data_IF_824340771111
#
_entry.id   IF_824340771111
#
_cell.length_a   1.000
_cell.length_b   1.000
_cell.length_c   1.000
_cell.angle_alpha   90.00
_cell.angle_beta   90.00
_cell.angle_gamma   90.00
#
_symmetry.space_group_name_H-M   'P 1'
#
loop_
_entity.id
_entity.type
_entity.pdbx_description
1 polymer ?
#
# COMPACT_ATOMS: atom_id res chain seq x y z
N UNK A 1 31.13 -30.51 16.39
CA UNK A 1 30.18 -30.53 15.70
C UNK A 1 29.31 -29.28 16.25
N UNK A 2 29.86 -28.76 16.67
CA UNK A 2 28.96 -27.46 17.20
C UNK A 2 29.51 -25.94 16.73
N UNK A 3 30.27 -25.86 15.33
CA UNK A 3 30.85 -24.72 14.60
C UNK A 3 29.77 -24.75 13.46
N UNK A 4 29.07 -25.64 13.03
CA UNK A 4 28.00 -25.87 11.54
C UNK A 4 26.89 -25.20 12.16
N UNK A 5 26.51 -24.95 13.17
CA UNK A 5 25.10 -25.26 13.71
C UNK A 5 25.10 -23.32 14.24
N UNK A 6 26.56 -23.15 14.45
CA UNK A 6 26.37 -21.38 14.64
C UNK A 6 26.45 -20.30 13.60
N UNK A 7 27.24 -21.02 12.41
CA UNK A 7 27.08 -20.67 10.85
C UNK A 7 26.04 -20.32 10.32
N UNK A 8 25.07 -21.74 10.59
CA UNK A 8 23.60 -22.06 9.62
C UNK A 8 22.64 -20.57 10.57
N UNK A 9 22.92 -20.53 11.90
CA UNK A 9 22.15 -19.36 12.50
C UNK A 9 22.50 -18.28 12.33
N UNK A 10 23.95 -18.00 11.69
CA UNK A 10 24.73 -16.71 11.77
C UNK A 10 23.91 -16.28 10.22
N UNK A 11 24.16 -16.96 9.38
CA UNK A 11 23.27 -17.15 8.02
C UNK A 11 21.69 -16.88 7.97
N UNK A 12 20.76 -17.46 8.88
CA UNK A 12 19.33 -17.47 8.70
C UNK A 12 19.47 -15.49 9.54
N UNK A 13 19.98 -15.31 10.41
CA UNK A 13 19.94 -13.94 11.44
C UNK A 13 20.32 -13.03 9.75
N UNK A 14 21.36 -13.76 9.14
CA UNK A 14 21.95 -11.87 7.91
C UNK A 14 21.16 -11.92 7.53
N UNK A 15 20.69 -13.16 6.32
CA UNK A 15 19.52 -13.41 5.54
C UNK A 15 18.29 -13.37 5.82
N UNK A 16 17.59 -13.12 7.27
CA UNK A 16 16.22 -12.71 7.43
C UNK A 16 16.11 -11.20 7.19
N UNK A 17 16.23 -10.90 6.08
CA UNK A 17 15.87 -9.22 6.05
C UNK A 17 14.68 -9.68 5.28
N UNK A 18 13.69 -9.92 5.91
CA UNK A 18 11.95 -9.52 5.27
C UNK A 18 11.92 -7.77 5.84
N UNK A 19 12.76 -6.78 5.21
CA UNK A 19 12.72 -5.60 4.89
C UNK A 19 12.11 -5.24 4.28
N UNK A 20 11.31 -4.11 4.46
CA UNK A 20 10.56 -3.38 3.56
C UNK A 20 11.15 -3.49 2.46
N UNK A 21 10.58 -3.22 1.18
CA UNK A 21 11.08 -3.34 -0.31
C UNK A 21 11.64 -2.05 -0.91
N UNK A 22 12.14 -0.86 0.25
CA UNK A 22 13.07 -0.11 -0.05
C UNK A 22 14.29 -0.39 -0.08
N UNK A 23 15.27 -0.40 -1.17
CA UNK A 23 16.99 -0.53 -1.12
C UNK A 23 17.92 0.40 -1.26
N UNK A 24 17.20 1.36 -1.63
CA UNK A 24 17.71 2.28 -2.76
C UNK A 24 17.48 3.72 -2.88
N UNK A 25 16.88 4.54 -2.82
CA UNK A 25 16.30 6.10 -2.38
C UNK A 25 14.89 6.18 -2.57
N UNK A 26 14.30 6.23 -1.54
CA UNK A 26 12.75 6.79 -1.16
C UNK A 26 13.30 7.97 -0.37
N UNK A 27 13.00 9.24 -0.83
CA UNK A 27 12.96 10.52 -0.09
C UNK A 27 12.07 10.81 1.10
N UNK A 28 11.30 9.45 1.64
CA UNK A 28 10.38 9.41 2.76
C UNK A 28 11.21 8.23 3.30
N UNK A 29 11.66 8.58 4.43
CA UNK A 29 12.47 7.72 4.82
C UNK A 29 11.33 7.18 6.46
N UNK A 30 10.14 7.78 6.90
CA UNK A 30 9.00 7.55 7.79
C UNK A 30 8.59 6.74 7.33
N UNK A 31 8.49 5.57 6.41
CA UNK A 31 7.54 4.55 5.37
C UNK A 31 8.78 3.55 5.73
N UNK A 32 9.49 3.05 5.58
CA UNK A 32 10.85 2.40 6.32
C UNK A 32 9.83 0.73 6.69
N UNK A 33 9.17 1.22 7.54
CA UNK A 33 8.67 0.44 8.39
C UNK A 33 7.31 -0.19 7.78
N UNK A 34 6.91 -0.23 6.91
CA UNK A 34 5.36 -0.48 6.12
C UNK A 34 5.57 -1.49 5.20
N UNK A 35 4.96 -3.44 5.21
CA UNK A 35 4.80 -3.89 4.74
C UNK A 35 5.05 -3.42 3.41
N UNK A 36 5.36 -4.52 2.15
CA UNK A 36 5.24 -4.16 0.88
C UNK A 36 4.56 -5.39 0.18
N UNK A 37 3.45 -5.43 -0.22
CA UNK A 37 2.67 -6.43 -1.35
C UNK A 37 2.63 -5.81 -2.58
N UNK A 38 2.51 -6.78 -3.81
CA UNK A 38 1.81 -6.48 -4.75
C UNK A 38 0.94 -7.32 -5.23
N UNK A 39 -0.46 -6.31 -6.01
CA UNK A 39 -1.57 -7.00 -6.21
C UNK A 39 -1.73 -6.49 -7.67
N UNK A 40 -2.27 -7.77 -8.45
CA UNK A 40 -3.22 -7.38 -9.86
C UNK A 40 -4.51 -7.56 -9.46
N UNK A 41 -4.58 -6.42 -10.06
CA UNK A 41 -6.09 -6.03 -10.24
C UNK A 41 -6.88 -6.68 -11.02
N UNK A 42 -8.47 -6.74 -11.12
CA UNK A 42 -9.24 -7.44 -11.53
C UNK A 42 -10.11 -6.21 -12.74
N UNK A 43 -9.71 -6.53 -14.00
CA UNK A 43 -10.09 -5.71 -14.96
C UNK A 43 -11.22 -6.20 -15.95
N UNK A 44 -12.15 -4.89 -16.31
CA UNK A 44 -12.92 -5.64 -17.78
C UNK A 44 -12.10 -6.23 -19.07
N UNK A 45 -13.22 -6.52 -19.75
CA UNK A 45 -12.58 -7.17 -21.18
C UNK A 45 -11.38 -6.41 -21.50
N UNK A 46 -11.98 -5.11 -21.79
CA UNK A 46 -10.92 -4.45 -22.71
C UNK A 46 -9.67 -3.53 -21.79
N UNK A 47 -9.78 -3.65 -20.76
CA UNK A 47 -8.85 -3.44 -19.41
C UNK A 47 -9.22 -1.99 -19.15
N UNK A 48 -10.06 -1.14 -19.67
CA UNK A 48 -10.12 0.38 -19.38
C UNK A 48 -10.52 0.41 -18.07
N UNK A 49 -10.78 -0.58 -17.30
CA UNK A 49 -11.05 -0.13 -15.90
C UNK A 49 -11.02 -1.36 -15.09
N UNK A 50 -10.31 -1.12 -13.73
CA UNK A 50 -9.78 -2.37 -13.13
C UNK A 50 -9.99 -1.84 -11.76
N UNK A 51 -10.34 -2.84 -11.01
CA UNK A 51 -10.50 -2.97 -9.38
C UNK A 51 -9.87 -3.69 -8.42
N UNK A 52 -9.41 -3.80 -7.47
CA UNK A 52 -9.29 -4.24 -6.15
C UNK A 52 -10.14 -3.98 -5.35
N UNK A 53 -10.05 -5.24 -4.43
CA UNK A 53 -11.22 -4.76 -3.32
C UNK A 53 -10.98 -5.95 -2.09
N UNK A 54 -10.54 -5.76 -0.91
CA UNK A 54 -10.67 -6.35 0.45
C UNK A 54 -11.09 -5.77 1.64
N UNK A 55 -11.68 -6.63 2.55
CA UNK A 55 -12.07 -6.51 3.97
C UNK A 55 -10.37 -6.36 5.20
N UNK A 56 -11.01 -5.70 5.32
CA UNK A 56 -9.34 -5.46 7.25
C UNK A 56 -10.23 -5.22 8.33
N UNK A 57 -9.54 -6.07 9.32
CA UNK A 57 -10.18 -5.92 10.37
C UNK A 57 -9.35 -5.09 11.28
N UNK A 58 -9.95 -4.17 12.10
CA UNK A 58 -8.95 -3.05 12.83
C UNK A 58 -9.82 -2.33 14.45
N UNK A 59 -9.42 -2.91 15.36
CA UNK A 59 -9.91 -2.39 16.65
C UNK A 59 -11.57 -2.92 16.47
N UNK A 60 -12.34 -3.94 15.87
CA UNK A 60 -13.46 -4.73 15.92
C UNK A 60 -14.13 -4.43 15.26
N UNK A 61 -13.70 -3.15 14.40
CA UNK A 61 -14.59 -2.49 12.82
C UNK A 61 -14.11 -3.74 11.83
N UNK A 62 -15.01 -3.74 11.11
CA UNK A 62 -14.44 -4.56 9.44
C UNK A 62 -14.74 -3.54 8.75
N UNK A 63 -13.49 -2.63 7.75
CA UNK A 63 -13.16 -2.18 6.52
C UNK A 63 -13.08 -2.89 5.41
N UNK A 64 -14.05 -2.19 4.57
CA UNK A 64 -13.99 -2.66 3.12
C UNK A 64 -13.31 -1.53 2.35
N UNK A 65 -12.17 -2.33 2.03
CA UNK A 65 -11.20 -1.68 0.82
C UNK A 65 -11.56 -1.34 0.11
N UNK A 66 -11.60 -0.28 -1.28
CA UNK A 66 -11.74 -0.76 -2.73
C UNK A 66 -10.87 0.16 -3.36
N UNK A 67 -9.98 -0.14 -4.21
CA UNK A 67 -9.09 0.28 -5.24
C UNK A 67 -9.90 0.33 -6.82
N UNK A 68 -10.07 1.35 -7.59
CA UNK A 68 -10.22 1.25 -8.62
C UNK A 68 -9.25 1.85 -9.59
N UNK A 69 -9.46 1.77 -10.93
CA UNK A 69 -8.32 2.60 -12.09
C UNK A 69 -8.86 2.40 -13.17
N UNK A 70 -9.19 3.78 -13.62
CA UNK A 70 -9.39 3.77 -14.73
C UNK A 70 -8.62 4.24 -16.24
N UNK A 71 -7.68 3.79 -17.22
CA UNK A 71 -7.04 4.38 -18.47
C UNK A 71 -7.81 5.87 -18.77
N UNK A 72 -8.23 5.81 -18.99
CA UNK A 72 -8.81 7.07 -20.06
C UNK A 72 -10.26 8.22 -19.68
N UNK A 73 -9.73 8.92 -18.54
CA UNK A 73 -8.50 9.45 -18.19
C UNK A 73 -8.05 8.60 -17.29
N UNK A 74 -6.93 8.97 -17.05
CA UNK A 74 -6.05 8.21 -16.27
C UNK A 74 -6.88 8.62 -14.53
N UNK A 75 -7.25 7.71 -13.86
CA UNK A 75 -7.56 7.74 -12.50
C UNK A 75 -7.62 6.83 -11.81
N UNK A 76 -7.43 7.06 -10.71
CA UNK A 76 -7.09 5.98 -9.41
C UNK A 76 -7.66 6.71 -8.44
N UNK A 77 -8.84 5.64 -7.66
CA UNK A 77 -9.74 6.13 -6.54
C UNK A 77 -9.40 4.84 -5.33
N UNK A 78 -8.98 5.29 -4.21
CA UNK A 78 -9.12 4.68 -3.55
C UNK A 78 -10.47 4.94 -2.43
N UNK A 79 -11.17 3.95 -1.67
CA UNK A 79 -12.26 3.95 -0.81
C UNK A 79 -12.02 3.21 0.56
N UNK A 80 -12.46 3.60 1.27
CA UNK A 80 -12.71 2.56 2.93
C UNK A 80 -13.70 3.02 3.21
N UNK A 81 -14.33 1.65 3.58
CA UNK A 81 -15.99 1.83 4.30
C UNK A 81 -15.94 1.12 5.16
N UNK A 82 -16.46 1.69 6.79
CA UNK A 82 -16.78 0.86 7.91
C UNK A 82 -18.28 0.36 8.61
N UNK A 83 -18.98 0.98 7.32
CA UNK A 83 -20.90 1.04 7.32
C UNK A 83 -21.24 2.17 8.06
N UNK A 84 -20.46 2.97 8.88
CA UNK A 84 -20.60 4.24 9.40
C UNK A 84 -20.43 5.05 8.61
N UNK A 85 -19.07 5.35 8.36
CA UNK A 85 -18.29 6.11 7.66
C UNK A 85 -17.63 6.03 6.35
N UNK A 86 -17.93 6.31 5.43
CA UNK A 86 -16.93 6.36 4.12
C UNK A 86 -15.83 7.32 3.86
N UNK A 87 -14.39 7.06 3.66
CA UNK A 87 -13.24 7.92 3.08
C UNK A 87 -12.51 7.56 1.99
N UNK A 88 -13.14 8.58 1.05
CA UNK A 88 -12.37 8.87 -0.40
C UNK A 88 -11.36 9.75 -0.96
N UNK A 89 -10.50 8.64 -1.76
CA UNK A 89 -9.55 9.22 -2.47
C UNK A 89 -9.63 9.31 -3.85
N UNK A 90 -9.29 10.15 -4.91
CA UNK A 90 -8.93 10.30 -6.13
C UNK A 90 -8.24 11.29 -6.13
N UNK A 91 -7.51 10.24 -7.17
CA UNK A 91 -6.61 11.53 -8.44
C UNK A 91 -6.97 10.90 -10.21
N UNK A 92 -7.12 12.34 -10.25
CA UNK A 92 -7.06 12.37 -12.15
C UNK A 92 -5.96 12.91 -12.41
N UNK A 93 -5.36 12.32 -13.59
CA UNK A 93 -4.08 13.16 -14.47
C UNK A 93 -4.47 12.81 -15.74
N UNK A 94 -3.89 13.60 -16.82
CA UNK A 94 -4.14 13.67 -18.19
C UNK A 94 -3.07 13.09 -19.02
N UNK A 95 -2.06 12.75 -18.32
CA UNK A 95 -1.17 12.04 -19.01
C UNK A 95 -0.08 11.23 -17.93
N UNK A 96 -0.16 9.91 -18.12
CA UNK A 96 -0.13 8.87 -17.33
C UNK A 96 1.44 8.60 -17.24
N UNK A 97 2.22 9.56 -17.98
CA UNK A 97 3.67 9.46 -18.07
C UNK A 97 4.59 10.42 -17.24
N UNK A 98 3.86 11.29 -16.61
CA UNK A 98 4.42 12.04 -15.49
C UNK A 98 4.48 11.30 -14.37
N UNK A 99 4.87 11.51 -13.62
CA UNK A 99 5.41 11.31 -12.08
C UNK A 99 4.18 11.95 -11.13
N UNK A 100 3.40 11.45 -10.40
CA UNK A 100 2.49 12.24 -9.36
C UNK A 100 2.98 11.53 -7.90
N UNK A 101 2.88 12.04 -6.89
CA UNK A 101 2.46 11.91 -5.31
C UNK A 101 1.50 12.62 -4.53
N UNK A 102 0.27 11.88 -4.27
CA UNK A 102 -0.92 12.94 -3.48
C UNK A 102 -0.97 12.10 -2.34
N UNK A 103 -0.81 12.69 -1.00
CA UNK A 103 -1.16 12.40 -0.10
C UNK A 103 -1.97 12.50 0.98
N UNK A 104 -2.94 12.59 1.31
CA UNK A 104 -3.99 12.78 2.24
C UNK A 104 -3.66 12.66 4.09
N UNK A 105 -3.68 13.12 4.81
CA UNK A 105 -4.12 12.63 6.29
C UNK A 105 -5.54 13.03 6.60
N UNK A 106 -6.04 11.78 7.27
CA UNK A 106 -7.10 11.58 8.03
C UNK A 106 -7.47 12.08 9.77
N UNK A 107 -7.55 12.37 10.06
CA UNK A 107 -7.76 12.44 11.99
C UNK A 107 -9.01 11.58 12.31
N UNK A 108 -8.91 10.79 12.77
CA UNK A 108 -10.36 9.84 13.51
C UNK A 108 -10.13 10.34 14.72
N UNK A 109 -11.20 10.96 15.75
CA UNK A 109 -11.65 11.34 16.59
C UNK A 109 -11.26 9.88 17.66
N UNK A 110 -11.49 9.99 18.70
CA UNK A 110 -11.46 8.84 19.89
C UNK A 110 -13.37 8.26 19.17
N UNK A 111 -13.63 7.49 19.51
CA UNK A 111 -14.64 6.43 19.41
C UNK A 111 -14.79 5.58 20.91
N UNK A 112 -16.11 4.69 21.27
CA UNK A 112 -16.42 3.77 21.60
C UNK A 112 -15.47 2.56 20.99
N UNK A 113 -15.33 2.34 20.07
CA UNK A 113 -14.80 0.87 19.44
C UNK A 113 -13.37 1.66 19.19
N UNK A 114 -12.73 2.90 19.03
CA UNK A 114 -11.12 3.14 18.90
C UNK A 114 -11.08 4.32 19.98
N UNK A 115 -10.73 3.75 20.93
CA UNK A 115 -10.78 4.92 22.46
C UNK A 115 -9.74 5.61 22.01
N UNK A 116 -8.59 5.92 21.55
CA UNK A 116 -7.27 6.72 21.05
C UNK A 116 -7.66 7.12 19.78
N UNK A 117 -7.27 8.47 19.67
CA UNK A 117 -6.92 8.91 18.20
C UNK A 117 -6.23 8.62 17.28
N UNK A 118 -6.54 8.52 16.65
CA UNK A 118 -5.70 7.99 15.26
C UNK A 118 -5.69 8.72 13.85
N UNK A 119 -3.88 9.10 13.58
CA UNK A 119 -4.06 9.72 12.53
C UNK A 119 -3.72 8.64 11.43
N UNK A 120 -4.29 8.87 10.29
CA UNK A 120 -4.21 7.97 8.92
C UNK A 120 -3.98 8.57 7.88
N UNK A 121 -2.59 8.28 7.31
CA UNK A 121 -2.03 8.79 6.26
C UNK A 121 -2.63 8.08 4.71
N UNK A 122 -2.83 8.30 3.65
CA UNK A 122 -2.95 8.15 2.66
C UNK A 122 -2.19 8.40 1.32
N UNK A 123 -0.92 8.02 0.96
CA UNK A 123 -0.49 8.52 0.07
C UNK A 123 -0.58 7.37 -1.20
N UNK A 124 -0.84 8.08 -2.43
CA UNK A 124 -0.88 7.62 -3.96
C UNK A 124 0.14 7.89 -4.30
N UNK A 125 1.12 7.04 -5.22
CA UNK A 125 2.56 7.88 -6.08
C UNK A 125 2.55 6.34 -7.08
N UNK A 126 2.90 7.16 -8.19
CA UNK A 126 3.74 6.33 -10.04
C UNK A 126 4.88 6.36 -10.36
N UNK A 127 5.53 6.52 -9.12
CA UNK A 127 7.23 6.83 -9.23
C UNK A 127 7.61 5.24 -8.94
N UNK A 128 7.90 4.32 -10.01
CA UNK A 128 8.07 3.10 -9.52
C UNK A 128 9.79 3.07 -9.21
N UNK A 129 10.85 3.81 -10.13
CA UNK A 129 11.99 4.11 -9.85
C UNK A 129 13.01 3.60 -8.56
N UNK A 130 12.45 3.68 -7.33
CA UNK A 130 12.82 3.03 -6.07
C UNK A 130 12.29 1.75 -5.86
N UNK A 131 11.41 1.08 -6.44
CA UNK A 131 10.78 -0.24 -6.25
C UNK A 131 11.25 -1.60 -6.87
N UNK A 132 11.60 -2.67 -6.03
CA UNK A 132 11.84 -4.10 -6.95
C UNK A 132 10.23 -4.24 -6.87
N UNK A 133 10.02 -3.63 -8.15
CA UNK A 133 8.89 -4.76 -9.07
C UNK A 133 8.89 -5.94 -9.32
N UNK A 134 8.12 -7.26 -8.46
CA UNK A 134 8.02 -8.23 -8.72
C UNK A 134 7.72 -8.77 -9.89
N UNK A 135 7.91 -9.49 -10.53
CA UNK A 135 8.20 -10.15 -12.17
C UNK A 135 6.63 -10.14 -12.17
N UNK A 136 5.83 -10.85 -11.43
CA UNK A 136 4.56 -11.36 -11.56
C UNK A 136 3.79 -9.68 -11.77
N UNK A 137 3.56 -8.41 -11.88
CA UNK A 137 3.40 -7.29 -11.46
C UNK A 137 3.89 -6.66 -13.41
N UNK A 138 3.17 -7.01 -14.36
CA UNK A 138 4.06 -6.68 -15.95
C UNK A 138 3.77 -4.99 -16.04
N UNK A 139 2.61 -4.53 -15.39
CA UNK A 139 2.14 -2.90 -15.39
C UNK A 139 2.19 -2.64 -14.27
N UNK A 140 3.00 -1.93 -13.57
CA UNK A 140 2.22 -1.31 -12.35
C UNK A 140 1.97 0.11 -12.83
N UNK A 141 0.88 0.34 -11.93
CA UNK A 141 -0.05 1.73 -11.90
C UNK A 141 0.04 2.70 -10.74
N UNK A 142 -0.02 2.11 -9.65
CA UNK A 142 0.17 2.59 -8.79
C UNK A 142 0.69 2.27 -7.69
N UNK A 143 1.58 3.00 -6.24
CA UNK A 143 2.01 2.44 -5.29
C UNK A 143 0.84 3.48 -3.92
N UNK A 144 -0.03 2.54 -3.60
CA UNK A 144 -0.61 3.33 -2.49
C UNK A 144 -0.26 2.63 -0.95
N UNK A 145 0.58 4.01 -0.53
CA UNK A 145 1.16 3.80 1.17
C UNK A 145 -0.19 4.38 1.96
N UNK A 146 -0.77 3.55 3.08
CA UNK A 146 -1.01 3.71 4.11
C UNK A 146 -0.57 2.89 5.46
N UNK A 147 -0.27 4.73 6.32
CA UNK A 147 0.11 4.09 7.62
C UNK A 147 -1.14 5.04 8.58
N UNK A 148 -0.92 4.41 9.98
CA UNK A 148 -1.66 4.84 11.31
C UNK A 148 -0.81 4.90 12.30
N UNK A 149 -0.83 5.79 12.89
CA UNK A 149 -0.36 6.80 13.79
C UNK A 149 -1.05 6.63 15.06
N UNK A 150 -1.24 6.07 16.07
CA UNK A 150 -1.62 6.07 17.73
C UNK A 150 -0.72 6.74 18.64
N UNK A 151 -1.68 7.24 19.70
CA UNK A 151 -1.26 7.98 20.61
C UNK A 151 0.26 7.78 21.47
N UNK A 152 0.17 6.18 21.22
CA UNK A 152 1.41 5.75 21.49
C UNK A 152 2.66 5.55 20.79
N UNK A 153 2.58 6.24 20.08
CA UNK A 153 3.97 6.47 18.91
C UNK A 153 3.86 4.95 18.06
N UNK A 154 2.79 4.20 17.94
CA UNK A 154 3.18 3.01 17.29
C UNK A 154 2.73 3.30 16.17
N UNK A 155 3.58 3.29 14.95
CA UNK A 155 3.30 3.21 13.16
C UNK A 155 3.43 1.51 12.67
N UNK A 156 2.06 1.46 11.98
CA UNK A 156 1.37 0.21 11.30
C UNK A 156 1.13 1.07 10.21
N UNK A 157 1.91 0.01 9.29
CA UNK A 157 1.22 0.40 8.00
C UNK A 157 1.30 -1.08 6.99
N UNK A 158 0.96 -0.52 5.35
CA UNK A 158 1.41 -1.19 4.61
C UNK A 158 1.24 -0.15 3.17
N UNK A 159 2.46 -0.63 2.66
CA UNK A 159 2.46 -0.31 1.09
C UNK A 159 1.58 -1.55 0.18
N UNK A 160 1.00 -0.97 -0.79
CA UNK A 160 0.71 -1.75 -1.91
C UNK A 160 1.02 -1.37 -3.17
N UNK A 161 1.54 -2.10 -4.08
CA UNK A 161 0.99 -1.77 -5.81
C UNK A 161 0.22 -2.72 -6.22
N UNK A 162 -0.29 -2.14 -7.09
CA UNK A 162 -1.15 -2.76 -7.94
C UNK A 162 -1.16 -2.29 -9.71
N UNK A 163 -1.24 -3.20 -9.65
CA UNK A 163 -0.33 -4.20 -11.20
C UNK A 163 -1.91 -3.88 -12.22
N UNK A 164 -1.85 -4.27 -13.38
CA UNK A 164 -2.40 -4.41 -14.74
C UNK A 164 -1.75 -6.20 -14.65
N UNK A 165 -2.90 -7.30 -14.62
CA UNK A 165 -2.85 -8.27 -15.05
C UNK A 165 -2.26 -8.61 -16.30
N UNK A 166 -1.31 -9.59 -16.54
CA UNK A 166 -0.29 -10.32 -17.88
C UNK A 166 -1.65 -10.29 -19.08
N UNK A 167 -1.30 -9.61 -20.19
CA UNK A 167 -1.94 -9.99 -21.61
C UNK A 167 -1.59 -11.56 -21.52
N UNK A 168 -2.52 -12.16 -21.70
CA UNK A 168 -2.57 -13.90 -21.98
C UNK A 168 -2.19 -14.01 -23.12
#
# INVERSE_FOLDING_TARGET
MLRVSFLCLLYLLLFGTAEANWGDGSRDPDHSHLGFVAVNMICNDNRSACGHCYSARSHGLVYLNVFEYTSAPYQFEASIQDGVQDWYWTFVQDDPSEPFRVCKEVQVSSTPELPLPMRAALCMDNDFSALSVPGDCSHPVVTVSMDTHFANEKINGLQTLYCLPQQA
#
